data_IF_129154752769
#
_entry.id   IF_129154752769
#
_cell.length_a   1.000
_cell.length_b   1.000
_cell.length_c   1.000
_cell.angle_alpha   90.00
_cell.angle_beta   90.00
_cell.angle_gamma   90.00
#
_symmetry.space_group_name_H-M   'P 1'
#
loop_
_entity.id
_entity.type
_entity.pdbx_description
1 polymer ?
#
# COMPACT_ATOMS: atom_id res chain seq x y z
N UNK A 1 6.72 -28.46 -11.11
CA UNK A 1 6.61 -27.21 -10.85
C UNK A 1 6.99 -26.87 -9.05
N UNK A 2 6.55 -26.42 -8.43
CA UNK A 2 6.69 -26.64 -6.64
C UNK A 2 7.70 -27.06 -6.58
N UNK A 3 7.95 -28.48 -6.56
CA UNK A 3 8.93 -29.18 -5.89
C UNK A 3 10.46 -28.94 -6.75
N UNK A 4 10.19 -28.14 -7.69
CA UNK A 4 11.49 -27.49 -8.47
C UNK A 4 11.73 -26.48 -8.14
N UNK A 5 10.95 -25.15 -7.94
CA UNK A 5 11.23 -23.80 -7.41
C UNK A 5 11.70 -24.34 -5.71
N UNK A 6 11.20 -25.19 -4.92
CA UNK A 6 11.61 -25.18 -3.63
C UNK A 6 12.98 -25.81 -3.55
N UNK A 7 12.95 -26.81 -4.52
CA UNK A 7 14.44 -27.38 -4.73
C UNK A 7 15.66 -26.32 -5.23
N UNK A 8 15.28 -25.36 -5.81
CA UNK A 8 15.91 -24.58 -6.26
C UNK A 8 16.26 -23.35 -4.87
N UNK A 9 15.36 -23.11 -3.98
CA UNK A 9 15.41 -22.48 -3.41
C UNK A 9 15.77 -22.85 -2.07
N UNK A 10 16.26 -24.27 -1.90
CA UNK A 10 16.78 -25.37 -0.27
C UNK A 10 18.46 -25.13 -0.99
N UNK A 11 18.49 -24.92 -2.67
CA UNK A 11 20.34 -25.20 -3.19
C UNK A 11 20.26 -23.58 -2.99
N UNK A 12 19.62 -22.64 -2.99
CA UNK A 12 20.52 -20.93 -3.23
C UNK A 12 20.24 -20.33 -2.00
N UNK A 13 19.82 -21.06 -0.92
CA UNK A 13 19.18 -20.95 0.74
C UNK A 13 19.29 -21.86 1.43
N UNK A 14 20.77 -22.57 1.59
CA UNK A 14 21.11 -23.15 2.30
C UNK A 14 21.03 -22.91 3.78
N UNK A 15 20.93 -21.65 4.12
CA UNK A 15 20.88 -21.28 5.49
C UNK A 15 19.94 -21.45 6.19
N UNK A 16 18.57 -21.06 5.04
CA UNK A 16 17.42 -21.32 5.02
C UNK A 16 16.28 -22.26 6.43
N UNK A 17 16.02 -22.26 7.84
CA UNK A 17 15.45 -23.05 8.54
C UNK A 17 14.41 -23.79 7.45
N UNK A 18 13.33 -23.16 7.07
CA UNK A 18 12.54 -23.92 6.46
C UNK A 18 11.79 -23.41 4.82
N UNK A 19 10.85 -23.90 4.38
CA UNK A 19 9.71 -22.98 3.49
C UNK A 19 8.17 -22.91 4.02
N UNK A 20 8.02 -21.71 3.40
CA UNK A 20 6.76 -21.07 3.42
C UNK A 20 6.11 -20.75 2.51
N UNK A 21 5.09 -21.67 2.01
CA UNK A 21 4.07 -21.58 0.82
C UNK A 21 3.01 -21.05 1.43
N UNK A 22 2.69 -19.28 0.85
CA UNK A 22 1.69 -18.47 0.75
C UNK A 22 0.78 -18.59 0.00
N UNK A 23 -0.37 -19.04 -0.35
CA UNK A 23 -1.08 -19.61 -0.89
C UNK A 23 -2.20 -18.40 -0.80
N UNK A 24 -2.27 -17.16 -1.92
CA UNK A 24 -3.28 -16.26 -1.32
C UNK A 24 -4.76 -16.33 -2.84
N UNK A 25 -4.40 -17.09 -3.35
CA UNK A 25 -5.55 -17.34 -3.93
C UNK A 25 -7.24 -17.38 -3.42
N UNK A 26 -7.63 -16.52 -4.14
CA UNK A 26 -9.19 -16.43 -3.20
C UNK A 26 -10.41 -16.54 -3.97
N UNK A 27 -9.90 -17.99 -4.80
CA UNK A 27 -11.23 -19.25 -5.19
C UNK A 27 -10.72 -20.44 -4.66
N UNK A 28 -11.51 -21.08 -4.09
CA UNK A 28 -11.52 -22.65 -4.04
C UNK A 28 -10.89 -23.32 -5.32
N UNK A 29 -9.89 -24.06 -5.01
CA UNK A 29 -9.16 -25.20 -6.10
C UNK A 29 -8.88 -26.62 -5.73
N UNK A 30 -9.08 -27.15 -6.41
CA UNK A 30 -8.04 -28.64 -6.28
C UNK A 30 -7.16 -29.03 -7.61
N UNK A 31 -6.16 -30.46 -6.87
CA UNK A 31 -5.37 -30.36 -7.91
C UNK A 31 -5.98 -31.98 -8.67
N UNK A 32 -6.21 -32.22 -9.91
CA UNK A 32 -6.19 -33.17 -10.64
C UNK A 32 -4.89 -33.70 -11.46
N UNK A 33 -4.71 -34.99 -11.16
CA UNK A 33 -3.53 -35.18 -11.47
C UNK A 33 -2.33 -34.18 -11.79
N UNK A 34 -2.18 -33.36 -10.71
CA UNK A 34 -0.61 -32.31 -10.02
C UNK A 34 -1.11 -31.07 -11.07
N UNK A 35 -2.43 -30.96 -11.41
CA UNK A 35 -2.61 -29.66 -12.66
C UNK A 35 -3.58 -29.19 -11.48
N UNK A 36 -3.90 -27.98 -11.17
CA UNK A 36 -5.02 -27.12 -10.31
C UNK A 36 -5.63 -26.69 -11.37
N UNK A 37 -7.02 -26.95 -10.75
CA UNK A 37 -8.59 -26.35 -11.05
C UNK A 37 -9.77 -26.03 -10.03
N UNK A 38 -10.08 -25.10 -10.81
CA UNK A 38 -11.33 -24.09 -9.51
C UNK A 38 -12.47 -23.93 -10.27
N UNK A 39 -13.64 -23.94 -9.36
CA UNK A 39 -14.95 -23.41 -9.87
C UNK A 39 -15.16 -22.38 -10.44
N UNK A 40 -15.82 -22.27 -11.50
CA UNK A 40 -15.78 -21.01 -12.55
C UNK A 40 -17.28 -21.28 -12.83
N UNK A 41 -18.26 -20.79 -12.79
CA UNK A 41 -19.65 -20.09 -13.57
C UNK A 41 -19.60 -20.40 -14.68
N UNK A 42 -20.20 -21.27 -15.49
CA UNK A 42 -20.27 -21.27 -16.96
C UNK A 42 -20.36 -19.97 -17.99
N UNK A 43 -21.66 -19.02 -17.27
CA UNK A 43 -21.99 -17.81 -17.80
C UNK A 43 -20.04 -16.80 -17.44
N UNK A 44 -19.35 -17.00 -16.49
CA UNK A 44 -18.23 -16.57 -16.31
C UNK A 44 -16.89 -17.12 -16.14
N UNK A 45 -16.68 -17.81 -17.28
CA UNK A 45 -15.75 -18.71 -17.15
C UNK A 45 -14.36 -17.56 -17.59
N UNK A 46 -14.38 -16.72 -18.09
CA UNK A 46 -13.94 -15.76 -18.75
C UNK A 46 -13.48 -14.18 -17.81
N UNK A 47 -14.21 -14.11 -16.59
CA UNK A 47 -14.33 -13.32 -15.51
C UNK A 47 -13.52 -13.60 -14.19
N UNK A 48 -12.10 -13.36 -14.37
CA UNK A 48 -11.32 -14.26 -13.22
C UNK A 48 -11.76 -13.34 -11.81
N UNK A 49 -12.67 -12.18 -11.83
CA UNK A 49 -13.00 -11.46 -10.76
C UNK A 49 -14.11 -11.75 -9.98
N UNK A 50 -15.35 -12.72 -11.05
CA UNK A 50 -16.43 -13.01 -10.26
C UNK A 50 -16.22 -13.98 -9.22
N UNK A 51 -15.54 -15.10 -9.09
CA UNK A 51 -15.22 -15.93 -8.69
C UNK A 51 -14.17 -15.96 -6.81
N UNK A 52 -14.00 -14.62 -6.65
CA UNK A 52 -13.04 -14.20 -5.47
C UNK A 52 -14.34 -13.77 -4.34
N UNK A 53 -13.66 -14.82 -3.37
CA UNK A 53 -14.15 -14.84 -2.26
C UNK A 53 -13.38 -14.36 -1.35
N UNK A 54 -13.83 -13.21 -0.32
CA UNK A 54 -13.12 -12.94 0.93
C UNK A 54 -13.36 -13.21 2.27
N UNK A 55 -12.62 -14.72 2.65
CA UNK A 55 -13.36 -15.29 3.47
C UNK A 55 -11.82 -16.27 4.37
N UNK A 56 -11.94 -16.21 5.37
CA UNK A 56 -10.98 -16.63 5.96
C UNK A 56 -10.51 -17.89 5.70
N UNK A 57 -8.84 -18.82 5.68
CA UNK A 57 -8.47 -19.30 5.21
C UNK A 57 -8.89 -21.03 5.79
N UNK A 58 -9.37 -21.01 6.62
CA UNK A 58 -10.03 -21.91 7.39
C UNK A 58 -11.04 -22.56 6.61
N UNK A 59 -12.14 -21.46 6.43
CA UNK A 59 -13.33 -21.27 5.22
C UNK A 59 -13.29 -21.83 4.25
N UNK A 60 -11.80 -21.30 3.36
CA UNK A 60 -11.65 -21.74 2.29
C UNK A 60 -10.97 -23.13 2.30
N UNK A 61 -11.08 -23.37 2.83
CA UNK A 61 -9.81 -25.30 3.35
C UNK A 61 -11.13 -26.05 2.96
N UNK A 62 -12.28 -25.96 3.91
CA UNK A 62 -13.17 -26.24 4.10
C UNK A 62 -14.35 -26.47 2.32
N UNK A 63 -14.10 -25.10 1.69
CA UNK A 63 -14.56 -25.35 0.62
C UNK A 63 -13.79 -26.21 -0.48
N UNK A 64 -12.49 -26.46 -0.08
CA UNK A 64 -11.53 -27.42 -0.67
C UNK A 64 -11.86 -28.56 -0.89
N UNK A 65 -11.97 -28.98 0.63
CA UNK A 65 -12.08 -30.48 0.50
C UNK A 65 -13.65 -30.84 0.32
N UNK A 66 -14.93 -29.83 0.42
CA UNK A 66 -16.24 -30.04 -0.63
C UNK A 66 -15.48 -30.26 -2.21
N UNK A 67 -14.86 -29.55 -2.45
CA UNK A 67 -14.95 -29.88 -3.65
C UNK A 67 -14.13 -30.60 -4.47
N UNK A 68 -13.06 -31.30 -3.76
CA UNK A 68 -12.35 -32.36 -3.50
C UNK A 68 -13.33 -34.20 -3.65
N UNK A 69 -14.35 -34.02 -2.73
CA UNK A 69 -15.25 -34.49 -2.44
C UNK A 69 -16.38 -34.74 -3.87
N UNK A 70 -17.13 -33.57 -4.49
CA UNK A 70 -17.51 -34.00 -5.33
C UNK A 70 -16.75 -34.35 -6.34
N UNK A 71 -15.71 -33.66 -6.61
CA UNK A 71 -15.12 -34.57 -7.86
C UNK A 71 -14.51 -35.69 -8.17
N UNK A 72 -13.93 -36.17 -6.70
CA UNK A 72 -14.13 -37.74 -6.55
C UNK A 72 -15.28 -38.27 -6.81
N UNK A 73 -16.42 -37.85 -6.22
CA UNK A 73 -17.55 -38.36 -6.19
C UNK A 73 -18.33 -38.39 -7.72
N UNK A 74 -17.59 -37.30 -8.42
CA UNK A 74 -18.52 -37.62 -9.81
C UNK A 74 -17.14 -38.61 -10.62
N UNK A 75 -15.71 -38.71 -10.64
CA UNK A 75 -15.09 -39.56 -11.58
C UNK A 75 -15.27 -40.70 -10.97
N UNK A 76 -16.06 -41.71 -9.65
CA UNK A 76 -16.23 -42.52 -9.75
C UNK A 76 -18.05 -42.75 -10.02
N UNK A 77 -18.68 -42.13 -10.88
CA UNK A 77 -19.38 -42.17 -11.34
C UNK A 77 -19.63 -42.31 -12.75
N UNK A 78 -18.65 -41.69 -13.10
CA UNK A 78 -17.71 -41.68 -14.98
C UNK A 78 -16.73 -42.74 -14.99
N UNK A 79 -17.09 -43.83 -14.18
CA UNK A 79 -15.55 -44.75 -15.04
C UNK A 79 -14.11 -44.30 -14.56
N UNK A 80 -13.89 -43.81 -13.81
CA UNK A 80 -12.62 -42.73 -13.42
C UNK A 80 -11.83 -41.53 -14.01
N UNK A 81 -13.11 -41.19 -14.53
CA UNK A 81 -12.92 -39.89 -15.74
C UNK A 81 -13.93 -38.70 -15.14
N UNK A 82 -13.36 -37.29 -15.59
CA UNK A 82 -14.04 -36.27 -15.68
C UNK A 82 -14.06 -34.82 -16.67
N UNK A 83 -14.74 -34.62 -16.67
CA UNK A 83 -14.97 -33.41 -17.94
C UNK A 83 -14.60 -32.28 -17.17
N UNK A 84 -13.27 -31.50 -17.66
CA UNK A 84 -12.88 -30.34 -17.58
C UNK A 84 -13.05 -28.98 -18.89
N UNK A 85 -13.02 -28.02 -17.99
CA UNK A 85 -13.22 -26.88 -18.63
C UNK A 85 -11.70 -26.44 -19.17
N UNK A 86 -10.96 -25.75 -20.45
CA UNK A 86 -9.73 -25.28 -20.46
C UNK A 86 -10.67 -24.19 -21.18
N UNK A 87 -10.14 -22.67 -20.99
CA UNK A 87 -10.75 -21.60 -21.14
C UNK A 87 -9.40 -20.80 -21.36
N UNK A 88 -9.03 -20.19 -23.18
CA UNK A 88 -7.93 -19.36 -23.40
C UNK A 88 -8.96 -17.92 -23.55
N UNK A 89 -7.83 -17.17 -22.08
CA UNK A 89 -8.36 -15.46 -22.05
C UNK A 89 -8.12 -15.07 -23.32
N UNK A 90 -7.08 -15.31 -24.14
CA UNK A 90 -6.88 -14.77 -25.28
C UNK A 90 -7.70 -14.54 -26.73
N UNK A 91 -8.40 -16.01 -26.47
CA UNK A 91 -9.02 -16.09 -28.23
C UNK A 91 -10.43 -15.47 -27.32
N UNK A 92 -11.05 -16.34 -25.52
CA UNK A 92 -12.42 -16.30 -25.34
C UNK A 92 -12.89 -17.39 -26.06
N UNK A 93 -12.03 -18.56 -26.29
CA UNK A 93 -12.39 -19.87 -26.28
C UNK A 93 -12.47 -21.01 -25.36
N UNK A 94 -13.43 -21.37 -24.84
CA UNK A 94 -13.38 -22.76 -24.20
C UNK A 94 -13.22 -24.36 -24.79
N UNK A 95 -12.38 -24.97 -24.75
CA UNK A 95 -12.57 -26.73 -24.85
C UNK A 95 -12.51 -27.24 -23.51
N UNK A 96 -13.30 -28.61 -23.78
CA UNK A 96 -13.51 -29.03 -22.91
C UNK A 96 -12.47 -30.78 -23.06
N UNK A 97 -12.12 -31.18 -21.83
CA UNK A 97 -11.50 -32.33 -21.99
C UNK A 97 -11.81 -33.67 -21.03
N UNK A 98 -11.98 -34.27 -21.49
CA UNK A 98 -12.28 -35.36 -20.69
C UNK A 98 -11.24 -36.48 -20.44
N UNK A 99 -10.87 -36.26 -19.02
CA UNK A 99 -9.23 -36.83 -18.68
C UNK A 99 -9.80 -38.33 -17.64
N UNK A 100 -8.77 -39.00 -17.27
CA UNK A 100 -8.45 -39.94 -16.39
C UNK A 100 -8.08 -39.64 -15.17
N UNK A 101 -8.36 -40.04 -14.01
CA UNK A 101 -7.83 -39.36 -12.90
C UNK A 101 -7.83 -40.59 -11.91
N UNK A 102 -6.20 -40.31 -11.89
CA UNK A 102 -5.34 -41.15 -11.28
C UNK A 102 -5.19 -40.33 -9.52
N UNK A 103 -5.30 -39.13 -9.76
CA UNK A 103 -5.17 -38.47 -8.04
C UNK A 103 -5.87 -37.13 -7.75
N UNK A 104 -6.76 -36.81 -7.03
CA UNK A 104 -7.47 -35.35 -6.73
C UNK A 104 -7.28 -35.22 -4.85
N UNK A 105 -6.67 -33.94 -5.07
CA UNK A 105 -5.48 -33.18 -3.48
C UNK A 105 -6.41 -31.64 -3.35
N UNK A 106 -6.38 -31.50 -2.46
CA UNK A 106 -6.41 -30.13 -2.00
C UNK A 106 -5.24 -29.18 -2.16
N UNK A 107 -4.94 -28.37 -2.13
CA UNK A 107 -3.85 -27.57 -2.69
C UNK A 107 -2.63 -27.99 -1.18
N UNK A 108 -3.54 -28.32 0.17
CA UNK A 108 -2.55 -28.33 1.42
C UNK A 108 -2.64 -29.63 1.04
N UNK A 109 -3.28 -31.24 0.42
CA UNK A 109 -2.51 -31.97 0.38
C UNK A 109 -1.63 -32.09 -0.80
N UNK A 110 -1.71 -31.15 -1.66
CA UNK A 110 -0.56 -31.25 -2.31
C UNK A 110 0.53 -30.57 -1.99
N UNK A 111 0.36 -29.44 -1.46
CA UNK A 111 1.83 -29.08 -0.91
C UNK A 111 2.47 -29.92 0.29
N UNK A 112 2.04 -30.42 1.15
CA UNK A 112 2.47 -31.71 1.98
C UNK A 112 2.59 -33.28 1.37
N UNK A 113 2.63 -33.42 -0.02
CA UNK A 113 2.78 -34.62 -0.90
C UNK A 113 4.31 -34.33 -1.79
N UNK A 114 4.64 -32.78 -1.30
CA UNK A 114 5.59 -32.53 -1.81
C UNK A 114 7.07 -32.98 -1.33
N UNK A 115 7.92 -33.73 -1.86
CA UNK A 115 9.16 -34.21 -1.81
C UNK A 115 10.19 -33.32 -1.57
N UNK A 116 10.35 -32.29 -0.56
CA UNK A 116 11.27 -31.54 -0.28
C UNK A 116 12.11 -31.67 1.09
N UNK A 117 13.93 -31.20 0.37
CA UNK A 117 14.98 -31.01 1.55
C UNK A 117 14.47 -30.74 2.86
N UNK A 118 13.49 -29.76 2.67
CA UNK A 118 13.68 -28.45 3.97
C UNK A 118 11.91 -28.98 4.48
N UNK A 119 12.02 -28.14 5.62
CA UNK A 119 10.60 -28.68 6.60
C UNK A 119 9.63 -27.50 5.60
N UNK A 120 8.80 -27.71 5.13
CA UNK A 120 7.17 -27.37 4.29
C UNK A 120 6.51 -26.46 5.08
N UNK A 121 6.01 -25.50 5.34
CA UNK A 121 4.81 -24.91 6.13
C UNK A 121 3.77 -24.64 4.92
N UNK A 122 2.77 -24.47 4.84
CA UNK A 122 1.51 -24.70 4.03
C UNK A 122 0.40 -23.43 4.91
N UNK A 123 -0.01 -22.40 4.26
CA UNK A 123 -1.03 -21.52 4.70
C UNK A 123 -1.71 -20.58 3.20
N UNK A 124 -2.89 -20.73 3.53
CA UNK A 124 -4.23 -20.32 2.92
C UNK A 124 -4.56 -19.07 3.38
N UNK A 125 -4.12 -17.78 2.14
CA UNK A 125 -4.39 -16.73 3.19
C UNK A 125 -5.41 -15.89 2.05
N UNK A 126 -6.88 -16.19 2.06
CA UNK A 126 -7.43 -15.56 0.36
C UNK A 126 -6.97 -14.30 0.53
N UNK A 127 -7.20 -13.60 -0.90
CA UNK A 127 -7.06 -12.30 -0.87
C UNK A 127 -7.25 -12.06 -1.93
N UNK A 128 -8.71 -11.18 -1.94
CA UNK A 128 -9.00 -10.40 -3.14
C UNK A 128 -9.08 -9.40 -3.47
N UNK A 129 -8.88 -8.75 -4.88
CA UNK A 129 -8.25 -7.35 -5.48
C UNK A 129 -9.21 -6.86 -6.18
N UNK A 130 -9.15 -5.22 -5.86
CA UNK A 130 -8.95 -4.03 -5.98
C UNK A 130 -10.50 -3.91 -5.28
N UNK A 131 -11.85 -4.01 -6.06
CA UNK A 131 -12.99 -3.73 -5.61
C UNK A 131 -13.41 -4.16 -4.07
N UNK A 132 -12.88 -5.45 -4.46
CA UNK A 132 -13.19 -6.57 -3.02
C UNK A 132 -12.63 -6.20 -2.18
N UNK A 133 -11.28 -5.72 -2.39
CA UNK A 133 -10.03 -6.04 -1.48
C UNK A 133 -10.41 -5.07 -0.33
N UNK A 134 -10.48 -6.21 0.72
CA UNK A 134 -10.88 -5.65 2.29
C UNK A 134 -9.72 -5.47 3.57
N UNK A 135 -9.96 -4.16 4.10
CA UNK A 135 -8.84 -4.36 5.40
C UNK A 135 -8.61 -5.99 5.83
N UNK A 136 -9.53 -6.71 6.18
CA UNK A 136 -10.00 -8.29 6.68
C UNK A 136 -8.62 -8.68 6.06
N UNK A 137 -8.01 -8.24 4.70
CA UNK A 137 -6.96 -9.39 4.13
C UNK A 137 -5.67 -9.12 4.77
N UNK A 138 -5.46 -7.95 5.12
CA UNK A 138 -3.87 -7.34 5.71
C UNK A 138 -3.62 -8.31 7.08
N UNK A 139 -4.06 -8.51 8.13
CA UNK A 139 -3.45 -8.85 9.34
C UNK A 139 -3.04 -10.06 8.99
N UNK A 140 -4.06 -10.80 8.08
CA UNK A 140 -3.44 -12.51 8.53
C UNK A 140 -2.03 -12.64 7.93
N UNK A 141 -1.94 -11.53 6.71
CA UNK A 141 -0.07 -11.67 5.99
C UNK A 141 0.85 -11.12 7.19
N UNK A 142 0.25 -9.87 7.76
CA UNK A 142 0.87 -9.57 9.00
C UNK A 142 1.27 -10.81 10.07
N UNK A 143 0.77 -11.85 10.30
CA UNK A 143 1.01 -12.92 11.13
C UNK A 143 1.28 -13.53 10.77
N UNK A 144 1.55 -14.29 9.28
CA UNK A 144 2.09 -14.93 8.73
C UNK A 144 3.63 -14.94 8.42
N UNK A 145 3.93 -13.27 8.04
CA UNK A 145 5.15 -12.96 8.01
C UNK A 145 5.95 -12.85 9.51
N UNK A 146 5.25 -12.75 10.80
CA UNK A 146 5.64 -12.84 11.82
C UNK A 146 5.95 -13.95 12.50
N UNK A 147 5.64 -15.11 12.40
CA UNK A 147 5.72 -16.33 12.32
C UNK A 147 6.69 -17.16 11.53
N UNK A 148 7.00 -16.22 10.55
CA UNK A 148 8.02 -16.68 9.68
C UNK A 148 9.10 -16.29 10.50
N UNK A 149 10.57 -17.18 10.20
CA UNK A 149 11.76 -16.61 10.48
C UNK A 149 12.12 -15.54 9.65
N UNK A 150 13.08 -14.80 9.50
CA UNK A 150 13.97 -13.78 8.85
C UNK A 150 14.42 -14.48 8.03
N UNK A 151 14.96 -15.31 7.80
CA UNK A 151 15.73 -16.15 6.81
C UNK A 151 14.51 -17.42 6.28
N UNK A 152 13.70 -17.74 6.44
CA UNK A 152 12.85 -18.49 6.17
C UNK A 152 12.42 -18.23 4.62
N UNK A 153 12.69 -19.25 3.50
CA UNK A 153 12.34 -18.86 2.45
C UNK A 153 10.46 -18.45 2.12
N UNK A 154 9.96 -17.68 1.64
CA UNK A 154 8.35 -17.82 1.73
C UNK A 154 7.89 -17.70 0.19
N UNK A 155 6.87 -18.39 -0.46
CA UNK A 155 6.56 -18.79 -1.92
C UNK A 155 4.82 -18.01 -1.66
N UNK A 156 5.06 -16.96 -2.78
CA UNK A 156 3.67 -16.32 -2.77
C UNK A 156 2.90 -16.72 -3.49
N UNK A 157 2.20 -17.38 -3.37
CA UNK A 157 1.58 -18.02 -4.56
C UNK A 157 0.04 -17.48 -5.25
N UNK A 158 0.10 -16.81 -6.40
CA UNK A 158 -1.56 -16.45 -7.08
C UNK A 158 -1.48 -17.70 -8.50
N UNK A 159 -2.82 -17.23 -8.71
CA UNK A 159 -2.86 -18.06 -10.49
C UNK A 159 -2.19 -17.54 -11.19
N UNK A 160 -1.71 -16.71 -11.30
CA UNK A 160 -0.69 -16.27 -12.42
C UNK A 160 0.15 -15.10 -11.84
N UNK A 161 0.35 -15.07 -10.53
CA UNK A 161 1.89 -14.49 -10.11
C UNK A 161 1.17 -12.82 -10.03
N UNK A 162 -0.05 -12.35 -9.84
CA UNK A 162 0.07 -11.03 -10.51
C UNK A 162 -0.72 -10.63 -9.15
N UNK A 163 -1.77 -9.43 -9.22
CA UNK A 163 -2.05 -8.60 -8.24
C UNK A 163 -2.26 -8.93 -7.06
N UNK A 164 -2.82 -10.29 -6.57
CA UNK A 164 -3.06 -10.71 -5.27
C UNK A 164 -1.60 -10.93 -4.60
N UNK A 165 -0.67 -11.65 -5.60
CA UNK A 165 0.68 -11.87 -5.02
C UNK A 165 1.59 -10.59 -4.72
N UNK A 166 1.41 -9.50 -5.50
CA UNK A 166 1.94 -8.28 -5.16
C UNK A 166 1.38 -7.57 -4.19
N UNK A 167 0.63 -7.67 -3.91
CA UNK A 167 -0.76 -7.25 -2.43
C UNK A 167 0.18 -7.55 -1.38
N UNK A 168 -0.16 -9.11 -1.25
CA UNK A 168 0.41 -10.29 -0.29
C UNK A 168 2.42 -9.65 -0.09
N UNK A 169 3.18 -9.66 -1.44
CA UNK A 169 4.64 -9.14 -0.97
C UNK A 169 4.83 -8.30 -0.66
N UNK A 170 3.93 -7.25 -1.13
CA UNK A 170 4.62 -5.80 -0.03
C UNK A 170 4.30 -5.56 1.50
N UNK A 171 3.08 -6.19 1.64
CA UNK A 171 2.53 -6.56 3.19
C UNK A 171 3.81 -7.25 3.87
N UNK A 172 3.95 -8.51 3.37
CA UNK A 172 4.84 -9.19 4.01
C UNK A 172 6.21 -8.81 3.65
N UNK A 173 6.73 -8.59 3.12
CA UNK A 173 8.34 -7.35 3.39
C UNK A 173 8.00 -6.26 4.14
N UNK A 174 7.19 -5.67 4.27
CA UNK A 174 7.14 -4.59 5.10
C UNK A 174 6.87 -5.51 6.57
N UNK A 175 6.45 -6.76 6.58
CA UNK A 175 6.17 -7.15 7.95
C UNK A 175 7.44 -8.09 8.53
N UNK A 176 8.23 -8.03 7.22
CA UNK A 176 9.68 -9.00 7.72
C UNK A 176 10.44 -7.98 7.80
N UNK A 177 10.44 -6.66 7.38
CA UNK A 177 11.23 -5.29 7.41
C UNK A 177 11.26 -5.02 8.83
N UNK A 178 9.76 -4.89 9.09
CA UNK A 178 9.70 -3.80 10.66
C UNK A 178 10.34 -5.19 11.72
N UNK A 179 10.63 -6.26 11.74
CA UNK A 179 11.01 -7.45 12.24
C UNK A 179 12.52 -7.09 12.63
N UNK A 180 13.30 -6.59 11.59
CA UNK A 180 14.91 -6.05 11.30
C UNK A 180 15.11 -4.76 11.81
N UNK A 181 13.96 -4.24 11.50
CA UNK A 181 14.30 -2.41 12.08
C UNK A 181 13.19 -1.53 12.06
N UNK A 182 13.17 -0.14 12.58
CA UNK A 182 11.67 0.90 12.29
C UNK A 182 12.18 0.94 11.08
N UNK A 183 10.68 0.85 10.35
CA UNK A 183 9.88 1.00 8.87
C UNK A 183 10.94 2.29 8.47
N UNK A 184 10.55 3.73 9.72
CA UNK A 184 11.19 4.78 9.20
C UNK A 184 12.39 5.58 8.83
N UNK A 185 13.97 3.99 9.34
CA UNK A 185 15.02 3.79 8.90
C UNK A 185 15.31 4.06 7.64
N UNK A 186 14.61 3.63 6.41
CA UNK A 186 14.58 3.35 5.59
C UNK A 186 13.87 3.78 4.40
N UNK A 187 14.24 4.35 3.47
CA UNK A 187 13.46 5.18 2.64
C UNK A 187 13.90 5.10 1.14
N UNK A 188 15.04 4.38 0.38
CA UNK A 188 14.91 3.65 -0.97
C UNK A 188 15.12 2.14 -1.24
N UNK A 189 14.54 1.53 -2.44
CA UNK A 189 14.79 0.65 -3.08
C UNK A 189 16.06 -0.30 -2.14
N UNK A 190 16.93 0.09 -2.70
CA UNK A 190 18.55 -0.04 -2.12
C UNK A 190 18.65 -0.57 -0.55
N UNK A 191 18.37 0.56 0.05
CA UNK A 191 18.50 0.68 1.58
C UNK A 191 17.45 -0.79 1.90
N UNK A 192 15.95 -1.02 1.64
CA UNK A 192 15.36 -2.11 1.58
C UNK A 192 15.61 -3.30 1.54
N UNK A 193 16.08 -3.84 0.24
CA UNK A 193 16.58 -5.07 -0.58
C UNK A 193 18.33 -5.21 0.72
N UNK A 194 18.63 -4.03 0.68
CA UNK A 194 19.86 -4.71 1.52
C UNK A 194 19.62 -5.11 3.22
N UNK A 195 18.36 -4.07 3.75
CA UNK A 195 18.48 -4.69 4.64
C UNK A 195 17.68 -6.05 5.30
N UNK A 196 16.69 -6.38 4.09
CA UNK A 196 16.26 -7.87 3.78
C UNK A 196 17.34 -8.84 3.25
N UNK A 197 18.43 -8.42 2.46
CA UNK A 197 19.77 -9.56 2.02
C UNK A 197 20.22 -9.77 3.34
N UNK A 198 20.34 -9.09 4.08
CA UNK A 198 21.45 -8.94 5.63
C UNK A 198 20.87 -10.01 6.44
N UNK A 199 20.46 -10.82 6.71
CA UNK A 199 20.77 -12.00 7.83
C UNK A 199 21.86 -12.57 8.07
N UNK A 200 22.41 -12.72 9.36
CA UNK A 200 24.14 -12.80 9.54
C UNK A 200 24.46 -14.09 9.00
N UNK A 201 24.03 -14.98 8.28
CA UNK A 201 24.83 -16.06 7.29
C UNK A 201 24.34 -16.37 6.15
N UNK A 202 23.77 -15.61 5.00
CA UNK A 202 23.21 -15.66 3.30
C UNK A 202 24.30 -14.45 2.43
N UNK A 203 24.91 -15.01 1.43
CA UNK A 203 25.02 -14.41 0.38
C UNK A 203 24.27 -13.37 0.04
N UNK A 204 24.38 -12.76 -0.57
CA UNK A 204 23.36 -12.01 -1.52
C UNK A 204 22.76 -12.82 -2.86
N UNK A 205 21.48 -12.89 -2.47
CA UNK A 205 21.10 -13.77 -3.71
C UNK A 205 20.61 -12.99 -4.39
N UNK A 206 21.68 -12.70 -5.42
CA UNK A 206 21.39 -12.29 -6.89
C UNK A 206 20.47 -13.07 -7.49
N UNK A 207 18.88 -12.95 -7.42
CA UNK A 207 17.80 -12.85 -8.35
C UNK A 207 17.59 -11.81 -9.29
N UNK A 208 18.46 -10.65 -9.82
CA UNK A 208 18.27 -9.78 -10.30
C UNK A 208 17.22 -9.91 -11.36
N UNK A 209 16.12 -10.74 -11.23
CA UNK A 209 14.76 -10.41 -11.60
C UNK A 209 13.59 -9.69 -11.26
N UNK A 210 13.66 -8.72 -10.65
CA UNK A 210 12.29 -7.61 -11.07
C UNK A 210 11.84 -7.44 -12.01
N UNK A 211 10.64 -8.87 -12.26
CA UNK A 211 9.94 -8.77 -13.87
C UNK A 211 9.23 -7.42 -14.34
N UNK A 212 10.29 -7.04 -15.27
CA UNK A 212 9.68 -5.43 -15.94
C UNK A 212 8.48 -5.96 -16.50
N UNK A 213 7.59 -5.16 -16.61
CA UNK A 213 6.87 -4.88 -17.94
C UNK A 213 6.81 -4.65 -19.07
N UNK A 214 6.28 -4.87 -19.91
CA UNK A 214 6.50 -4.71 -21.22
C UNK A 214 7.26 -3.34 -21.65
N UNK A 215 8.25 -3.26 -23.00
CA UNK A 215 9.34 -1.99 -23.02
C UNK A 215 8.39 -0.63 -22.83
N UNK A 216 6.91 -0.78 -23.41
CA UNK A 216 5.46 0.17 -23.22
C UNK A 216 5.41 0.58 -21.80
N UNK A 217 5.77 -0.28 -21.14
CA UNK A 217 5.62 0.16 -19.29
C UNK A 217 6.60 0.50 -18.89
N UNK A 218 7.87 0.09 -19.48
CA UNK A 218 9.08 0.87 -18.72
C UNK A 218 9.56 2.20 -19.09
N UNK A 219 8.48 2.64 -20.46
CA UNK A 219 8.58 3.67 -20.70
C UNK A 219 7.59 5.02 -20.36
N UNK A 220 6.57 4.44 -19.57
CA UNK A 220 5.59 5.09 -18.73
C UNK A 220 6.29 5.87 -17.34
N UNK A 221 7.57 4.68 -17.26
CA UNK A 221 8.41 4.93 -15.85
C UNK A 221 9.88 5.97 -16.03
N UNK A 222 10.04 5.78 -17.28
CA UNK A 222 11.21 6.62 -17.87
C UNK A 222 11.39 8.22 -18.58
N UNK A 223 10.49 8.16 -18.04
CA UNK A 223 9.68 9.80 -18.08
C UNK A 223 10.42 10.45 -17.37
N UNK A 224 10.84 10.04 -15.75
CA UNK A 224 11.41 10.55 -15.39
C UNK A 224 11.67 11.00 -14.00
N UNK A 225 10.32 11.03 -13.06
CA UNK A 225 10.02 11.59 -11.62
C UNK A 225 9.09 10.51 -10.93
N UNK A 226 10.26 10.36 -9.69
CA UNK A 226 9.17 9.64 -8.51
C UNK A 226 7.48 10.37 -8.29
N UNK A 227 6.62 10.12 -8.76
CA UNK A 227 5.72 10.80 -8.34
C UNK A 227 5.26 10.16 -7.31
N UNK A 228 4.76 10.96 -6.28
CA UNK A 228 4.25 10.75 -4.98
C UNK A 228 2.75 10.78 -5.30
N UNK A 229 1.50 9.54 -4.78
CA UNK A 229 0.73 9.91 -5.08
C UNK A 229 -0.13 10.69 -3.94
N UNK A 230 -0.80 11.70 -4.09
CA UNK A 230 -1.10 13.05 -3.45
C UNK A 230 -2.42 12.43 -2.53
N UNK A 231 -2.86 11.46 -2.47
CA UNK A 231 -4.07 11.10 -0.69
C UNK A 231 -3.53 10.38 -0.21
N UNK A 232 -2.02 9.66 -0.91
CA UNK A 232 -1.42 9.06 0.36
C UNK A 232 -0.70 9.73 0.96
N UNK A 233 -0.16 10.81 0.12
CA UNK A 233 1.00 11.96 0.70
C UNK A 233 0.17 12.95 1.99
N UNK A 234 -1.25 13.05 1.63
CA UNK A 234 -2.36 13.33 2.33
C UNK A 234 -2.21 12.76 3.71
N UNK A 235 -2.76 11.44 3.40
CA UNK A 235 -2.59 10.43 4.53
C UNK A 235 -1.42 10.30 5.36
N UNK A 236 -0.55 10.58 5.05
CA UNK A 236 1.00 10.77 5.86
C UNK A 236 1.30 12.07 6.53
N UNK A 237 0.69 13.08 6.02
CA UNK A 237 0.46 13.98 6.57
C UNK A 237 -0.57 14.40 7.96
N UNK A 238 -1.81 13.59 7.46
CA UNK A 238 -2.53 13.32 8.76
C UNK A 238 -2.47 12.22 10.32
N UNK A 239 -1.63 11.66 9.41
CA UNK A 239 -1.10 10.65 10.82
C UNK A 239 0.70 10.86 11.05
N UNK A 240 0.87 12.38 10.51
CA UNK A 240 2.38 12.48 10.95
C UNK A 240 3.30 11.20 10.66
N UNK A 241 3.01 10.52 9.73
CA UNK A 241 3.61 8.87 9.06
C UNK A 241 4.61 9.51 8.04
N UNK A 242 4.61 10.75 7.30
CA UNK A 242 5.56 10.96 5.98
C UNK A 242 6.45 10.03 6.02
N UNK A 243 7.72 9.87 7.00
CA UNK A 243 8.61 9.05 6.68
C UNK A 243 8.32 7.59 6.57
N UNK A 244 7.23 7.27 6.82
CA UNK A 244 7.09 5.73 6.71
C UNK A 244 6.08 5.29 5.13
N UNK A 245 5.98 6.77 4.33
CA UNK A 245 5.29 6.34 3.55
C UNK A 245 6.76 6.08 2.53
N UNK A 246 7.73 6.75 2.34
CA UNK A 246 9.22 6.70 1.75
C UNK A 246 9.08 5.31 1.41
N UNK A 247 9.29 4.39 3.05
CA UNK A 247 9.87 2.63 3.02
C UNK A 247 8.73 2.09 2.16
N UNK A 248 7.77 2.66 2.66
CA UNK A 248 6.14 1.95 1.57
C UNK A 248 6.38 1.67 -0.24
N UNK A 249 6.72 3.27 -0.30
CA UNK A 249 7.05 3.26 -1.79
C UNK A 249 8.48 2.65 -2.10
N UNK A 250 9.35 2.30 -1.28
CA UNK A 250 10.94 1.33 -1.80
C UNK A 250 10.15 -0.05 -1.72
N UNK A 251 9.37 -0.61 -0.84
CA UNK A 251 9.02 -1.74 -0.88
C UNK A 251 8.26 -2.44 -1.71
N UNK A 252 7.49 -0.78 -2.88
CA UNK A 252 6.87 -1.60 -4.02
C UNK A 252 7.27 -1.27 -4.60
N UNK A 253 8.65 -0.66 -5.19
CA UNK A 253 9.61 -0.71 -5.80
C UNK A 253 10.14 -1.61 -5.90
N UNK A 254 10.72 -2.32 -4.79
CA UNK A 254 11.32 -3.80 -4.57
C UNK A 254 10.66 -4.67 -5.47
N UNK A 255 9.17 -4.72 -4.91
CA UNK A 255 8.51 -5.59 -5.20
C UNK A 255 8.21 -6.15 -6.97
N UNK A 256 8.58 -5.25 -7.71
CA UNK A 256 8.57 -4.56 -9.21
C UNK A 256 8.09 -3.94 -10.15
N UNK A 257 7.90 -4.11 -11.23
CA UNK A 257 7.28 -2.33 -11.77
C UNK A 257 5.91 -2.84 -12.99
N UNK A 258 5.21 -2.25 -13.67
CA UNK A 258 4.46 -2.29 -14.85
C UNK A 258 2.67 -2.23 -13.61
N UNK A 259 1.78 -2.62 -14.71
CA UNK A 259 1.02 -2.22 -14.22
C UNK A 259 0.77 -3.95 -13.30
N UNK A 260 1.12 -4.90 -13.37
CA UNK A 260 0.79 -6.33 -12.57
C UNK A 260 1.61 -6.19 -10.89
N UNK A 261 2.72 -6.04 -11.21
CA UNK A 261 3.52 -5.88 -10.51
C UNK A 261 3.86 -4.82 -9.28
N UNK A 262 3.21 -3.72 -9.92
CA UNK A 262 3.40 -2.33 -9.13
C UNK A 262 2.02 -1.63 -9.23
N UNK A 263 1.76 -1.56 -7.88
CA UNK A 263 0.70 -0.71 -7.30
C UNK A 263 0.66 0.88 -7.61
N UNK A 264 1.64 0.98 -7.66
CA UNK A 264 1.78 3.12 -8.26
C UNK A 264 2.11 2.80 -9.29
N UNK A 265 2.43 2.05 -10.48
CA UNK A 265 2.36 2.28 -11.80
C UNK A 265 0.91 1.17 -11.83
N UNK A 266 0.62 0.85 -11.62
CA UNK A 266 -0.98 0.54 -12.13
C UNK A 266 -2.14 1.45 -11.73
N UNK A 267 -1.58 1.94 -10.39
CA UNK A 267 -2.58 3.19 -10.20
C UNK A 267 -2.41 4.26 -11.44
N UNK A 268 -1.44 4.67 -11.58
CA UNK A 268 -0.80 5.97 -12.57
C UNK A 268 -1.51 5.50 -13.89
N UNK A 269 -1.33 4.24 -14.41
CA UNK A 269 -1.39 3.82 -15.74
C UNK A 269 -3.46 4.10 -15.47
N UNK A 270 -4.22 3.71 -14.78
CA UNK A 270 -5.53 3.80 -14.95
C UNK A 270 -5.48 5.27 -14.57
N UNK A 271 -5.21 5.97 -14.13
CA UNK A 271 -5.90 7.10 -14.11
C UNK A 271 -5.43 7.94 -14.83
N UNK A 272 -4.17 7.52 -15.19
CA UNK A 272 -4.03 8.26 -17.09
C UNK A 272 -5.02 8.02 -18.08
N UNK A 273 -5.39 6.63 -18.77
CA UNK A 273 -6.50 5.93 -18.74
C UNK A 273 -7.81 6.95 -18.41
N UNK A 274 -7.85 7.05 -17.57
CA UNK A 274 -9.55 7.89 -17.22
C UNK A 274 -9.39 9.69 -17.80
N UNK A 275 -8.22 9.60 -18.34
CA UNK A 275 -7.92 10.67 -19.01
C UNK A 275 -8.41 10.95 -20.75
N UNK A 276 -7.40 9.65 -21.06
CA UNK A 276 -7.61 9.69 -22.46
C UNK A 276 -8.48 8.50 -22.57
N UNK A 277 -9.62 8.29 -21.92
CA UNK A 277 -10.35 7.31 -22.51
C UNK A 277 -12.20 7.95 -22.45
N UNK A 278 -13.31 7.52 -22.79
CA UNK A 278 -14.70 7.75 -22.78
C UNK A 278 -15.67 6.93 -22.65
N UNK A 279 -16.97 6.91 -22.02
CA UNK A 279 -17.47 6.01 -21.65
C UNK A 279 -17.11 4.94 -21.01
N UNK A 280 -17.67 4.01 -21.25
CA UNK A 280 -17.63 2.22 -20.40
C UNK A 280 -15.92 2.34 -20.01
N UNK A 281 -15.28 2.41 -21.14
CA UNK A 281 -13.87 2.24 -21.17
C UNK A 281 -13.50 3.31 -19.76
N UNK A 282 -13.83 4.79 -19.71
CA UNK A 282 -13.18 5.68 -18.66
C UNK A 282 -13.82 5.33 -17.00
N UNK A 283 -15.50 5.03 -17.25
CA UNK A 283 -15.95 4.51 -16.11
C UNK A 283 -15.01 3.28 -15.62
N UNK A 284 -14.24 1.95 -16.39
CA UNK A 284 -13.88 1.40 -15.67
C UNK A 284 -11.80 1.37 -15.62
N UNK A 285 -12.05 2.31 -16.30
CA UNK A 285 -10.36 2.52 -15.77
C UNK A 285 -10.62 3.14 -14.58
N UNK A 286 -11.61 4.18 -14.10
CA UNK A 286 -11.75 5.09 -13.08
C UNK A 286 -12.33 4.21 -12.14
N UNK A 287 -12.85 3.01 -11.56
CA UNK A 287 -12.89 2.12 -10.67
C UNK A 287 -11.41 1.04 -10.73
N UNK A 288 -10.80 1.06 -11.73
CA UNK A 288 -9.44 0.33 -11.61
C UNK A 288 -8.50 1.14 -10.53
N UNK A 289 -8.75 2.37 -11.02
CA UNK A 289 -7.37 3.27 -10.72
C UNK A 289 -8.13 3.46 -8.82
N UNK A 290 -9.33 3.36 -8.81
CA UNK A 290 -9.39 4.20 -7.38
C UNK A 290 -9.25 2.63 -6.45
N UNK A 291 -9.73 1.43 -6.72
CA UNK A 291 -9.55 0.06 -5.99
C UNK A 291 -8.11 -0.08 -6.03
N UNK A 292 -7.13 0.14 -7.33
CA UNK A 292 -5.34 -0.10 -6.39
C UNK A 292 -5.22 1.02 -5.67
N UNK A 293 -5.53 2.45 -6.07
CA UNK A 293 -4.92 3.38 -4.80
C UNK A 293 -5.37 3.08 -3.48
N UNK A 294 -7.08 2.51 -3.36
CA UNK A 294 -7.09 2.18 -2.26
C UNK A 294 -6.53 0.84 -1.38
N UNK A 295 -6.21 0.00 -2.21
CA UNK A 295 -4.93 -1.06 -1.74
C UNK A 295 -4.09 -0.80 -1.52
N UNK A 296 -3.22 0.15 -2.25
CA UNK A 296 -2.15 0.97 -1.70
C UNK A 296 -2.38 1.34 -0.47
N UNK A 297 -2.87 2.33 -0.19
CA UNK A 297 -3.53 3.27 1.04
C UNK A 297 -3.70 2.10 2.20
N UNK A 298 -3.94 1.15 2.12
CA UNK A 298 -4.12 -0.19 2.77
C UNK A 298 -2.67 -0.78 2.82
N UNK A 299 -1.77 -1.10 2.15
CA UNK A 299 -0.50 -1.27 2.17
C UNK A 299 0.27 -0.06 3.23
N UNK A 300 0.00 1.16 2.62
CA UNK A 300 0.62 2.31 3.41
C UNK A 300 0.12 2.16 4.96
N UNK A 301 -0.94 2.34 5.30
CA UNK A 301 -1.58 2.17 6.41
C UNK A 301 -1.24 0.68 7.62
N UNK A 302 -0.54 0.04 6.48
CA UNK A 302 -0.11 -1.59 7.23
C UNK A 302 1.45 -1.32 7.13
N UNK A 303 1.93 -0.62 6.88
CA UNK A 303 3.57 0.13 7.57
C UNK A 303 3.19 0.91 8.01
N UNK A 304 2.62 2.06 8.79
CA UNK A 304 2.44 2.64 10.03
C UNK A 304 1.87 2.05 10.91
N UNK A 305 1.15 1.33 10.71
CA UNK A 305 0.57 0.32 12.03
C UNK A 305 2.02 -0.47 12.33
N UNK A 306 2.51 -1.43 11.61
CA UNK A 306 3.85 -2.37 11.73
C UNK A 306 4.89 -1.30 12.20
N UNK A 307 4.86 -0.28 12.00
CA UNK A 307 6.04 0.92 12.79
C UNK A 307 5.42 1.75 13.83
N UNK A 308 3.85 1.55 14.23
CA UNK A 308 3.52 2.33 15.35
C UNK A 308 3.27 1.63 16.54
N UNK A 309 2.23 0.58 15.93
CA UNK A 309 0.96 0.03 16.88
C UNK A 309 2.38 -1.60 17.29
N UNK A 310 2.51 -2.06 16.31
CA UNK A 310 3.47 -3.31 16.45
C UNK A 310 4.78 -3.39 17.07
N UNK A 311 5.42 -2.14 16.79
CA UNK A 311 6.87 -1.10 17.43
C UNK A 311 6.32 -1.09 18.69
N UNK A 312 5.20 -0.40 19.10
CA UNK A 312 4.74 -0.62 20.52
C UNK A 312 4.54 -2.02 21.65
N UNK A 313 4.77 -3.17 20.92
CA UNK A 313 4.48 -4.87 20.91
C UNK A 313 2.99 -4.61 21.77
N UNK A 314 1.95 -4.01 20.68
CA UNK A 314 0.78 -4.31 21.64
C UNK A 314 0.01 -5.71 20.77
N UNK A 315 -0.92 -5.99 21.07
CA UNK A 315 -2.01 -7.05 20.70
C UNK A 315 -3.30 -6.69 19.71
N UNK A 316 -3.26 -5.08 19.17
CA UNK A 316 -4.71 -5.10 18.70
C UNK A 316 -3.82 -5.10 17.28
N UNK A 317 -5.69 -5.46 16.46
CA UNK A 317 -5.59 -5.72 15.27
C UNK A 317 -5.87 -5.21 14.17
N UNK A 318 -5.17 -5.12 13.24
CA UNK A 318 -4.88 -3.93 11.97
C UNK A 318 -6.64 -3.60 11.42
N UNK A 319 -7.45 -4.13 11.60
CA UNK A 319 -8.70 -4.11 10.82
C UNK A 319 -9.50 -3.12 12.11
N UNK A 320 -9.32 -3.51 13.35
CA UNK A 320 -9.54 -2.28 14.80
C UNK A 320 -9.02 -1.68 14.59
N UNK A 321 -7.54 -0.97 14.44
CA UNK A 321 -6.99 -0.09 14.84
C UNK A 321 -7.16 0.83 13.33
N UNK A 322 -6.97 0.67 12.32
CA UNK A 322 -8.04 1.29 11.39
C UNK A 322 -9.49 1.76 11.68
N UNK A 323 -10.38 1.03 12.17
CA UNK A 323 -11.47 1.33 12.65
C UNK A 323 -11.47 2.40 13.20
N UNK A 324 -10.80 2.31 14.50
CA UNK A 324 -10.70 3.69 15.32
C UNK A 324 -9.91 5.19 14.90
N UNK A 325 -9.68 4.96 13.24
CA UNK A 325 -9.53 6.23 12.38
C UNK A 325 -10.67 6.58 11.70
N UNK A 326 -11.69 7.52 11.51
CA UNK A 326 -12.90 7.91 11.43
C UNK A 326 -12.19 8.12 9.93
N UNK A 327 -11.20 9.34 10.20
CA UNK A 327 -10.53 10.26 8.70
C UNK A 327 -9.75 9.02 7.55
N UNK A 328 -10.19 7.81 8.19
CA UNK A 328 -9.59 6.96 6.99
C UNK A 328 -10.87 6.66 6.06
N UNK A 329 -11.91 6.17 6.20
CA UNK A 329 -13.25 5.96 6.30
C UNK A 329 -13.53 7.26 5.51
N UNK A 330 -13.55 8.21 5.78
CA UNK A 330 -13.96 9.76 4.77
C UNK A 330 -13.42 9.93 3.74
N UNK A 331 -11.27 9.86 3.89
CA UNK A 331 -10.63 9.80 2.72
C UNK A 331 -11.26 8.92 1.64
N UNK A 332 -11.27 7.15 1.86
CA UNK A 332 -11.84 6.19 1.24
C UNK A 332 -12.80 6.95 0.32
N UNK A 333 -14.09 7.61 0.76
CA UNK A 333 -15.34 7.61 0.60
C UNK A 333 -15.27 8.82 -0.54
N UNK A 334 -13.98 9.74 -0.11
CA UNK A 334 -14.01 11.17 -1.18
C UNK A 334 -13.02 11.12 -2.32
N UNK A 335 -12.39 9.28 -2.22
CA UNK A 335 -11.20 9.02 -3.27
C UNK A 335 -11.87 7.85 -4.07
N UNK A 336 -13.36 7.88 -3.70
CA UNK A 336 -14.28 7.10 -4.64
C UNK A 336 -15.40 8.06 -5.20
N UNK A 337 -15.78 8.77 -4.39
CA UNK A 337 -16.68 10.19 -4.99
C UNK A 337 -15.83 11.39 -6.48
N UNK A 338 -14.47 11.70 -5.78
CA UNK A 338 -14.12 12.42 -6.72
C UNK A 338 -12.52 11.45 -7.38
N UNK A 339 -12.76 10.66 -7.81
CA UNK A 339 -11.39 10.10 -8.33
C UNK A 339 -10.51 11.20 -9.05
N UNK A 340 -10.67 11.86 -9.97
CA UNK A 340 -9.75 12.96 -10.33
C UNK A 340 -9.04 13.62 -9.56
N UNK A 341 -9.67 14.03 -8.38
CA UNK A 341 -8.80 14.52 -7.42
C UNK A 341 -7.89 14.11 -6.93
N UNK A 342 -8.68 13.05 -6.01
CA UNK A 342 -7.76 12.01 -5.49
C UNK A 342 -6.63 11.14 -5.56
N UNK A 343 -6.51 10.79 -7.31
CA UNK A 343 -5.55 10.18 -8.13
C UNK A 343 -4.91 11.08 -8.80
N UNK A 344 -4.37 12.45 -8.07
CA UNK A 344 -3.66 13.30 -8.52
C UNK A 344 -1.56 12.51 -8.46
N UNK A 345 -1.15 12.44 -9.18
CA UNK A 345 0.15 12.03 -8.82
C UNK A 345 1.02 13.42 -9.09
N UNK A 346 1.77 14.13 -7.69
CA UNK A 346 2.40 14.72 -7.88
C UNK A 346 4.39 14.66 -7.91
N UNK A 347 4.75 15.31 -8.63
CA UNK A 347 6.11 15.58 -8.67
C UNK A 347 6.68 16.03 -7.57
N UNK A 348 7.78 15.64 -6.71
CA UNK A 348 7.96 16.38 -5.82
C UNK A 348 8.85 17.56 -6.54
N UNK A 349 7.92 19.43 -6.15
CA UNK A 349 8.00 20.17 -6.26
C UNK A 349 9.06 20.74 -5.59
N UNK A 350 10.34 21.43 -5.66
CA UNK A 350 11.17 22.25 -5.11
C UNK A 350 10.25 23.32 -4.91
N UNK A 351 9.39 23.70 -4.09
CA UNK A 351 8.61 24.75 -3.80
C UNK A 351 9.92 26.13 -3.50
N UNK A 352 11.18 25.77 -3.96
CA UNK A 352 12.10 26.68 -3.31
C UNK A 352 12.85 26.45 -4.42
N UNK A 353 13.00 28.36 -5.17
CA UNK A 353 13.90 27.98 -6.51
C UNK A 353 14.63 27.72 -6.96
N UNK A 354 14.32 27.03 -8.45
CA UNK A 354 15.57 25.96 -9.83
C UNK A 354 16.99 26.14 -9.48
N UNK A 355 17.62 26.40 -8.40
CA UNK A 355 19.00 26.24 -8.11
C UNK A 355 19.64 25.50 -7.03
N UNK A 356 19.08 24.60 -6.41
CA UNK A 356 19.65 23.59 -5.57
C UNK A 356 18.52 22.38 -5.33
N UNK A 357 18.36 21.61 -5.81
CA UNK A 357 17.26 20.12 -5.59
C UNK A 357 17.64 19.53 -4.37
N UNK A 358 18.65 19.91 -3.62
CA UNK A 358 19.31 19.25 -2.40
C UNK A 358 18.77 19.03 -1.15
N UNK A 359 18.31 19.92 -0.33
CA UNK A 359 17.60 19.93 0.91
C UNK A 359 16.39 19.70 0.65
N UNK A 360 15.10 19.62 0.15
CA UNK A 360 14.15 19.55 0.10
C UNK A 360 13.00 18.23 -0.46
N UNK A 361 14.21 17.38 -1.48
CA UNK A 361 13.93 16.49 -2.33
C UNK A 361 14.54 15.09 -0.98
N UNK A 362 15.34 15.49 -0.53
CA UNK A 362 16.14 14.66 0.52
C UNK A 362 15.16 14.41 1.76
N UNK A 363 14.51 15.48 2.48
CA UNK A 363 13.39 15.09 3.54
C UNK A 363 12.39 13.99 3.80
N UNK A 364 12.85 13.48 5.32
CA UNK A 364 12.36 12.04 5.28
C UNK A 364 11.63 12.55 6.79
N UNK A 365 11.17 13.67 6.75
CA UNK A 365 10.37 14.08 7.94
C UNK A 365 8.73 13.35 7.86
N UNK A 366 8.30 13.52 9.06
CA UNK A 366 7.17 12.99 9.45
C UNK A 366 5.67 13.81 8.40
N UNK A 367 6.00 14.93 8.92
CA UNK A 367 5.36 16.46 8.27
C UNK A 367 6.02 17.13 7.45
N UNK A 368 6.97 17.54 7.51
CA UNK A 368 7.25 18.25 6.33
C UNK A 368 8.64 17.18 5.32
N UNK A 369 7.50 16.66 4.54
CA UNK A 369 8.16 15.50 3.61
C UNK A 369 8.29 16.99 2.29
N UNK A 370 8.73 16.21 1.42
CA UNK A 370 9.37 16.97 -0.17
C UNK A 370 8.47 17.91 -0.89
N UNK A 371 6.91 17.17 -0.87
CA UNK A 371 6.20 18.34 -1.25
C UNK A 371 5.64 19.03 -0.18
N UNK A 372 5.82 19.16 1.11
CA UNK A 372 4.91 20.16 1.73
C UNK A 372 6.21 21.43 2.42
N UNK A 373 5.76 22.50 2.26
CA UNK A 373 6.38 23.70 3.08
C UNK A 373 5.87 24.18 3.72
N UNK A 374 6.88 24.87 5.23
CA UNK A 374 6.43 25.96 6.00
C UNK A 374 6.22 27.41 5.47
N UNK A 375 4.68 27.65 5.58
CA UNK A 375 4.55 28.78 4.94
C UNK A 375 4.44 29.96 6.26
N UNK A 376 5.23 31.45 6.11
CA UNK A 376 5.09 32.27 6.52
C UNK A 376 3.39 33.36 6.92
N UNK A 377 2.62 33.16 8.09
CA UNK A 377 1.35 34.01 8.20
C UNK A 377 1.46 35.09 7.95
N UNK A 378 2.97 36.07 8.49
CA UNK A 378 3.60 37.03 8.20
C UNK A 378 3.79 37.53 7.42
N UNK A 379 3.81 38.32 6.52
CA UNK A 379 4.17 38.56 4.90
C UNK A 379 3.89 40.13 5.12
N UNK A 380 4.33 41.18 4.19
CA UNK A 380 4.12 42.46 3.67
C UNK A 380 2.51 42.88 3.25
N UNK A 381 1.97 41.90 2.81
CA UNK A 381 0.41 41.96 2.72
C UNK A 381 -0.80 41.26 3.35
N UNK A 382 -0.15 40.65 4.55
CA UNK A 382 -1.38 40.07 5.58
C UNK A 382 -1.80 41.33 6.41
N UNK A 383 -1.29 42.31 6.20
CA UNK A 383 -2.19 43.24 7.34
C UNK A 383 -3.10 44.17 6.41
N UNK A 384 -4.44 44.20 6.28
CA UNK A 384 -4.77 45.32 5.53
C UNK A 384 -4.96 47.04 6.30
N UNK A 385 -4.20 47.69 5.29
CA UNK A 385 -4.48 49.35 5.81
C UNK A 385 -5.40 49.82 5.92
N UNK A 386 -6.58 49.62 5.46
CA UNK A 386 -7.80 50.26 6.01
C UNK A 386 -8.41 49.82 7.06
N UNK A 387 -7.98 49.06 8.17
CA UNK A 387 -8.75 48.32 9.02
C UNK A 387 -7.96 49.16 10.28
N UNK A 388 -8.86 49.70 11.17
CA UNK A 388 -8.64 50.79 12.39
C UNK A 388 -9.43 49.74 13.44
N UNK A 389 -9.31 50.23 14.89
CA UNK A 389 -7.84 49.93 15.43
C UNK A 389 -6.50 48.92 14.13
N UNK A 390 -5.27 49.39 14.28
CA UNK A 390 -4.22 48.51 13.80
C UNK A 390 -3.64 48.65 15.50
N UNK A 391 -3.11 47.27 15.49
CA UNK A 391 -2.29 46.98 16.59
C UNK A 391 -1.19 46.46 15.88
N UNK A 392 0.26 46.74 16.46
CA UNK A 392 1.52 46.40 15.89
C UNK A 392 1.66 44.29 16.49
N UNK A 393 2.18 43.89 15.30
CA UNK A 393 1.87 42.44 15.80
C UNK A 393 1.26 41.73 15.47
N UNK A 394 -0.58 42.24 15.11
CA UNK A 394 -1.39 41.91 14.92
C UNK A 394 -2.72 41.94 14.21
N UNK A 395 -2.46 41.00 13.11
CA UNK A 395 -3.16 41.08 11.66
C UNK A 395 -4.01 41.68 11.68
N UNK A 396 -4.52 42.91 10.73
CA UNK A 396 -6.24 42.71 10.80
C UNK A 396 -7.31 42.77 11.98
N UNK A 397 -6.76 43.08 12.71
CA UNK A 397 -8.04 43.19 14.50
C UNK A 397 -8.81 43.92 14.20
N UNK A 398 -10.17 43.44 14.72
CA UNK A 398 -11.59 43.97 14.97
C UNK A 398 -12.18 43.36 16.27
N UNK A 399 -13.36 44.41 16.38
CA UNK A 399 -13.80 44.45 17.53
C UNK A 399 -15.47 44.14 17.48
N UNK A 400 -16.39 43.30 17.32
CA UNK A 400 -17.64 43.27 17.17
C UNK A 400 -18.08 44.01 17.98
N UNK A 401 -18.98 45.46 17.49
CA UNK A 401 -19.82 46.37 18.63
C UNK A 401 -20.74 45.59 19.60
N UNK A 402 -20.67 46.31 20.71
CA UNK A 402 -21.17 46.00 21.91
C UNK A 402 -20.92 44.44 22.81
N UNK A 403 -20.28 43.76 22.14
CA UNK A 403 -20.18 42.54 22.81
C UNK A 403 -18.27 41.91 22.72
N UNK A 404 -17.79 41.09 23.69
CA UNK A 404 -16.71 41.31 23.95
C UNK A 404 -15.80 39.58 23.19
N UNK A 405 -16.23 40.54 21.73
CA UNK A 405 -15.95 38.83 20.86
C UNK A 405 -14.86 39.94 19.42
N UNK A 406 -13.61 39.40 19.30
CA UNK A 406 -12.69 39.97 18.86
C UNK A 406 -12.16 38.98 17.74
N UNK A 407 -11.59 39.44 16.51
CA UNK A 407 -10.96 38.85 15.20
C UNK A 407 -10.08 39.22 14.76
N UNK A 408 -8.98 38.37 15.08
CA UNK A 408 -7.20 38.89 14.64
C UNK A 408 -7.04 37.89 13.78
N UNK A 409 -5.89 38.08 12.64
CA UNK A 409 -5.16 37.25 12.18
C UNK A 409 -4.02 36.67 12.95
N UNK A 410 -3.19 35.22 13.25
CA UNK A 410 -2.54 34.83 13.73
C UNK A 410 -1.20 35.81 14.33
N UNK A 411 -1.85 36.99 15.62
CA UNK A 411 -0.35 37.40 15.96
C UNK A 411 1.08 37.11 16.33
N UNK A 412 2.27 38.36 16.03
CA UNK A 412 3.11 37.59 16.53
C UNK A 412 3.03 37.63 17.97
N UNK A 413 4.51 37.17 18.77
CA UNK A 413 4.27 37.04 20.59
C UNK A 413 4.47 38.41 20.86
N UNK A 414 4.85 39.22 19.92
CA UNK A 414 4.72 40.74 20.31
C UNK A 414 3.19 41.21 20.56
N UNK A 415 2.61 40.68 19.39
CA UNK A 415 1.53 41.13 19.38
C UNK A 415 0.37 40.45 20.14
N UNK A 416 0.99 39.37 20.37
CA UNK A 416 -0.06 38.65 21.70
C UNK A 416 -0.17 39.84 23.04
N UNK A 417 1.01 40.26 23.31
CA UNK A 417 1.10 41.35 24.50
C UNK A 417 0.28 42.33 24.19
N UNK A 418 0.58 42.75 23.39
CA UNK A 418 -0.33 44.06 22.94
C UNK A 418 -1.75 43.95 22.60
N UNK A 419 -2.02 42.95 22.21
CA UNK A 419 -3.59 42.57 22.18
C UNK A 419 -4.12 42.46 23.73
N UNK A 420 -3.74 42.00 24.52
CA UNK A 420 -4.05 41.74 25.79
C UNK A 420 -4.28 42.79 26.65
N UNK A 421 -2.83 43.97 26.23
CA UNK A 421 -2.96 45.33 26.88
C UNK A 421 -3.97 46.66 26.49
N UNK A 422 -4.35 45.73 25.35
CA UNK A 422 -5.50 46.77 24.50
C UNK A 422 -6.88 46.06 25.23
N UNK A 423 -7.19 44.93 25.28
CA UNK A 423 -8.22 44.29 26.24
C UNK A 423 -8.11 44.39 27.68
N UNK A 424 -6.98 45.14 28.46
CA UNK A 424 -7.14 45.27 29.80
C UNK A 424 -6.49 44.00 30.52
N UNK A 425 -6.43 43.22 29.78
CA UNK A 425 -5.56 41.82 30.71
C UNK A 425 -4.28 41.62 30.78
N UNK A 426 -3.22 42.60 30.78
CA UNK A 426 -2.30 42.54 31.13
C UNK A 426 -1.59 44.09 31.29
N UNK A 427 -0.73 44.12 32.76
CA UNK A 427 -0.65 45.32 33.02
C UNK A 427 1.55 46.08 32.92
N UNK A 428 2.10 44.91 32.01
CA UNK A 428 3.30 45.22 32.00
C UNK A 428 4.35 44.73 30.27
N UNK A 429 4.70 45.87 30.05
CA UNK A 429 4.98 45.17 28.69
C UNK A 429 6.27 44.54 28.85
N UNK A 430 6.00 43.52 27.84
CA UNK A 430 7.44 43.10 27.72
C UNK A 430 8.60 43.91 27.11
N UNK A 431 9.69 44.60 28.07
CA UNK A 431 10.93 45.19 27.61
C UNK A 431 11.71 43.96 27.18
N UNK A 432 11.65 44.16 25.82
CA UNK A 432 13.04 43.57 24.56
C UNK A 432 12.90 44.41 24.21
N UNK A 433 14.45 45.36 24.23
CA UNK A 433 14.58 46.50 23.57
C UNK A 433 14.59 46.66 22.23
N UNK A 434 14.34 47.42 21.57
CA UNK A 434 14.97 47.98 20.62
C UNK A 434 14.06 48.22 19.28
N UNK A 435 13.67 49.67 19.31
CA UNK A 435 12.90 50.72 17.95
C UNK A 435 12.44 50.07 17.60
N UNK A 436 10.81 50.23 16.53
CA UNK A 436 10.48 50.09 15.08
C UNK A 436 11.11 49.51 13.98
N UNK A 437 12.03 48.54 14.39
CA UNK A 437 12.32 47.93 13.24
C UNK A 437 11.11 46.65 13.06
N UNK A 438 10.67 45.96 12.11
CA UNK A 438 10.29 45.31 10.99
C UNK A 438 10.81 43.63 12.21
N UNK A 439 10.01 43.17 12.70
CA UNK A 439 10.31 42.02 13.88
C UNK A 439 11.09 41.32 12.57
N UNK A 440 12.66 41.06 12.71
CA UNK A 440 13.99 40.87 12.60
C UNK A 440 13.92 39.14 11.57
N UNK A 441 13.00 38.92 12.50
CA UNK A 441 12.54 37.23 12.64
C UNK A 441 11.49 37.10 11.23
N UNK A 442 11.34 37.70 10.10
CA UNK A 442 9.97 37.84 8.99
C UNK A 442 11.34 38.64 8.25
N UNK A 443 12.39 37.57 7.63
CA UNK A 443 13.58 37.54 6.85
C UNK A 443 12.46 37.50 5.10
N UNK A 444 12.20 37.79 4.09
CA UNK A 444 11.44 38.09 2.71
C UNK A 444 11.29 36.67 2.36
#
# INVERSE_FOLDING_TARGET
>A
GLEALTGTACDNHTAAPRIDIIDVRSEPHVYVNGLAYFVAPKQSVFQSRAHQMNVAGSAMEDMERRLKADVEAEVAANDGTIELLIADPSTKETESHTIKVTRVQTPREHCESLQVPKPLVYRRLPVAVGSSFSVLSVHPIIDAAASSPTNAVAIVLDSLGGLRATVALNIFLLARLAQIRPLNSVGTAEEVAHALAVNEYAQAVTANVCYGGDEEEEIVRSAGFKKELMVAANLGQMLAAGGVLMTTEAVVEVCGRGREWNLLDRCNIFASAMSSTVGNARESASSEAVATAATYLYVYLASVYLNEVLGARTTERFEHWVRDLPEIGLLMEKLREHPKAGLKFVEPQNLFLETDRGPVERRRGNVLTSNYGLKADHFPGAIRKNMVPQIPGVPNYRKVPHVNVYGVGIPTRRGVHNLLRVLGAEDKALDLCGEAQQDPEIVP
#
